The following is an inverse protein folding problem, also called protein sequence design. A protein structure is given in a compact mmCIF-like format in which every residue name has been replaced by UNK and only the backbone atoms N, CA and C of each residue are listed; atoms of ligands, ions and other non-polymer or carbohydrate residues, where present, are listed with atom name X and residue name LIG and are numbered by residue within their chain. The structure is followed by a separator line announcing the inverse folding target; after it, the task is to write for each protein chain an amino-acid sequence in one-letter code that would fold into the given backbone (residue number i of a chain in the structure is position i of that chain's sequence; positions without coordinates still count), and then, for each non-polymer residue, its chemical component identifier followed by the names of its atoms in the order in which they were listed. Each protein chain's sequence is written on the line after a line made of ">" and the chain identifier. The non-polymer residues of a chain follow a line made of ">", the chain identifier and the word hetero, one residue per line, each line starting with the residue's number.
data_IF_303144606523
#
_entry.id   IF_303144606523
#
_cell.length_a   1.000
_cell.length_b   1.000
_cell.length_c   1.000
_cell.angle_alpha   90.00
_cell.angle_beta   90.00
_cell.angle_gamma   90.00
#
_symmetry.space_group_name_H-M   'P 1'
#
loop_
_entity.id
_entity.type
_entity.pdbx_description
1 polymer ?
#
# COMPACT_ATOMS: atom_id res chain seq x y z
N UNK A 1 -2.66 -35.75 9.05
CA UNK A 1 -2.42 -34.78 10.55
C UNK A 1 -2.80 -33.25 9.24
N UNK A 2 -4.32 -32.55 9.67
CA UNK A 2 -4.70 -30.93 9.19
C UNK A 2 -3.69 -30.00 10.08
N UNK A 3 -2.78 -29.57 9.71
CA UNK A 3 -1.79 -28.13 10.06
C UNK A 3 -2.89 -27.21 10.33
N UNK A 4 -2.32 -26.30 11.00
CA UNK A 4 -2.79 -24.89 11.92
C UNK A 4 -3.23 -24.24 10.80
N UNK A 5 -4.71 -23.28 10.63
CA UNK A 5 -5.41 -22.64 9.92
C UNK A 5 -5.22 -21.18 10.61
N UNK A 6 -4.93 -20.55 9.67
CA UNK A 6 -5.15 -18.97 10.02
C UNK A 6 -6.42 -18.71 10.51
N UNK A 7 -6.83 -17.75 12.04
CA UNK A 7 -7.82 -17.34 12.46
C UNK A 7 -8.43 -16.27 11.27
N UNK A 8 -7.85 -15.64 10.61
CA UNK A 8 -8.83 -15.00 9.55
C UNK A 8 -9.44 -15.49 8.57
N UNK A 9 -8.83 -16.11 7.48
CA UNK A 9 -9.42 -16.50 6.89
C UNK A 9 -9.74 -18.12 6.27
N UNK A 10 -9.43 -18.91 7.33
CA UNK A 10 -9.22 -20.40 7.30
C UNK A 10 -8.49 -21.32 6.68
N UNK A 11 -7.41 -20.68 5.72
CA UNK A 11 -6.39 -20.74 5.14
C UNK A 11 -5.30 -22.03 5.75
N UNK A 12 -4.21 -22.79 5.08
CA UNK A 12 -3.63 -23.32 6.07
C UNK A 12 -2.59 -22.37 6.08
N UNK A 13 -2.08 -22.43 7.20
CA UNK A 13 -0.62 -21.46 7.77
C UNK A 13 0.32 -22.28 8.45
N UNK A 14 1.22 -22.55 7.42
CA UNK A 14 2.19 -23.81 7.88
C UNK A 14 3.45 -22.30 8.53
N UNK A 15 3.93 -21.61 8.41
CA UNK A 15 4.51 -20.21 8.68
C UNK A 15 4.32 -19.76 9.71
N UNK A 16 4.80 -18.50 10.56
CA UNK A 16 4.30 -17.21 11.17
C UNK A 16 2.96 -16.25 10.67
N UNK A 17 2.97 -16.29 9.29
CA UNK A 17 2.04 -15.54 8.20
C UNK A 17 1.47 -16.25 7.87
N UNK A 18 0.19 -16.51 7.49
CA UNK A 18 -0.81 -16.84 6.88
C UNK A 18 -0.42 -16.14 5.43
N UNK A 19 0.07 -17.28 4.18
CA UNK A 19 0.49 -17.09 2.58
C UNK A 19 -0.71 -16.74 2.01
N UNK A 20 -1.98 -16.96 1.99
CA UNK A 20 -3.06 -16.26 1.59
C UNK A 20 -3.60 -14.55 1.49
N UNK A 21 -3.71 -14.71 3.19
CA UNK A 21 -4.37 -13.27 3.58
C UNK A 21 -2.99 -11.99 4.40
N UNK A 22 -1.89 -12.60 4.66
CA UNK A 22 -0.71 -12.27 5.07
C UNK A 22 -0.80 -12.06 6.93
N UNK A 23 -2.22 -12.19 7.29
CA UNK A 23 -2.22 -12.72 8.64
C UNK A 23 -1.46 -13.13 9.62
N UNK A 24 -0.75 -12.75 11.00
CA UNK A 24 -0.20 -13.90 11.60
C UNK A 24 -1.39 -15.05 12.04
N UNK A 25 -0.37 -15.72 12.35
CA UNK A 25 -1.32 -17.19 12.47
C UNK A 25 -1.40 -17.50 14.30
N UNK A 26 -0.49 -17.23 15.07
CA UNK A 26 -0.12 -16.72 16.11
C UNK A 26 0.68 -15.91 16.68
N UNK A 27 0.46 -15.18 17.98
CA UNK A 27 1.07 -13.59 18.56
C UNK A 27 1.95 -14.09 18.80
N UNK A 28 3.48 -13.09 18.33
CA UNK A 28 4.69 -12.64 18.68
C UNK A 28 5.00 -12.60 20.50
N UNK A 29 5.38 -13.79 20.37
CA UNK A 29 5.49 -13.55 22.19
C UNK A 29 6.63 -12.77 22.47
N UNK A 30 7.62 -12.31 21.27
CA UNK A 30 9.01 -11.66 21.62
C UNK A 30 9.05 -11.06 20.37
N UNK A 31 10.04 -10.04 20.38
CA UNK A 31 10.76 -8.97 19.29
C UNK A 31 11.66 -9.89 18.13
N UNK A 32 11.93 -11.22 18.71
CA UNK A 32 12.47 -11.89 17.77
C UNK A 32 11.40 -12.42 16.22
N UNK A 33 10.32 -13.29 17.28
CA UNK A 33 9.00 -13.75 16.51
C UNK A 33 8.74 -12.77 15.60
N UNK A 34 8.31 -11.25 16.13
CA UNK A 34 8.15 -10.29 15.28
C UNK A 34 9.00 -10.09 14.45
N UNK A 35 10.48 -9.98 14.16
CA UNK A 35 10.94 -10.03 13.26
C UNK A 35 10.98 -11.24 11.82
N UNK A 36 10.84 -12.17 12.77
CA UNK A 36 11.01 -13.37 12.13
C UNK A 36 9.24 -13.64 11.15
N UNK A 37 8.59 -12.78 11.90
CA UNK A 37 7.20 -12.59 11.28
C UNK A 37 6.99 -11.90 9.75
N UNK A 38 8.13 -10.19 10.63
CA UNK A 38 8.48 -9.37 9.08
C UNK A 38 8.73 -10.13 7.89
N UNK A 39 10.17 -10.63 8.28
CA UNK A 39 10.71 -11.41 6.97
C UNK A 39 10.01 -12.19 6.31
N UNK A 40 9.16 -13.07 6.56
CA UNK A 40 8.18 -14.17 6.12
C UNK A 40 7.03 -13.17 5.28
N UNK A 41 6.54 -12.08 5.86
CA UNK A 41 5.49 -11.69 4.98
C UNK A 41 6.25 -10.67 4.40
N UNK A 42 7.38 -10.44 4.40
CA UNK A 42 8.07 -9.91 3.11
C UNK A 42 8.55 -10.69 1.91
N UNK A 43 9.09 -11.96 2.95
CA UNK A 43 8.94 -13.02 1.28
C UNK A 43 7.70 -13.14 0.94
N UNK A 44 6.49 -13.30 1.31
CA UNK A 44 5.57 -13.72 0.95
C UNK A 44 5.06 -12.09 -0.34
N UNK A 45 5.53 -11.46 -0.32
CA UNK A 45 5.05 -10.07 -1.11
C UNK A 45 6.15 -10.39 -2.30
N UNK A 46 7.20 -10.74 -2.16
CA UNK A 46 8.49 -10.84 -3.32
C UNK A 46 7.84 -11.86 -4.52
N UNK A 47 7.14 -12.81 -3.65
CA UNK A 47 6.39 -14.48 -4.92
C UNK A 47 5.26 -13.92 -5.45
N UNK A 48 4.64 -12.83 -5.21
CA UNK A 48 3.26 -12.68 -6.00
C UNK A 48 3.63 -11.55 -6.99
N UNK A 49 2.23 -11.57 -7.75
CA UNK A 49 2.02 -10.25 -8.63
C UNK A 49 1.06 -9.24 -7.91
N UNK A 50 1.15 -7.89 -8.83
CA UNK A 50 0.96 -6.48 -8.07
C UNK A 50 -0.61 -6.58 -7.42
N UNK A 51 -1.56 -7.75 -7.79
CA UNK A 51 -2.80 -7.68 -7.28
C UNK A 51 -2.57 -8.77 -5.94
N UNK A 52 -2.00 -9.63 -5.80
CA UNK A 52 -1.23 -10.39 -4.24
C UNK A 52 -0.63 -9.71 -3.73
N UNK A 53 0.36 -9.12 -4.21
CA UNK A 53 0.86 -7.72 -2.97
C UNK A 53 -0.23 -6.82 -2.59
N UNK A 54 -0.98 -5.77 -3.36
CA UNK A 54 -1.71 -5.13 -2.71
C UNK A 54 -2.78 -5.85 -1.42
N UNK A 55 -3.40 -7.03 -1.61
CA UNK A 55 -3.89 -7.66 -0.89
C UNK A 55 -3.21 -7.93 0.45
N UNK A 56 -2.11 -8.25 -0.16
CA UNK A 56 -1.12 -8.66 1.21
C UNK A 56 -0.62 -7.89 1.74
N UNK A 57 -0.59 -6.28 0.94
CA UNK A 57 -0.10 -4.98 2.14
C UNK A 57 -1.23 -4.50 2.71
N UNK A 58 -2.61 -4.29 2.41
CA UNK A 58 -3.92 -4.04 2.94
C UNK A 58 -4.09 -4.94 4.15
N UNK A 59 -4.00 -5.83 4.19
CA UNK A 59 -4.30 -7.00 5.14
C UNK A 59 -3.72 -7.40 6.37
N UNK A 60 -2.22 -7.43 5.65
CA UNK A 60 -0.94 -8.23 6.13
C UNK A 60 -0.94 -8.27 7.70
N UNK A 61 0.04 -8.89 8.00
CA UNK A 61 1.12 -8.38 9.45
C UNK A 61 1.51 -7.68 9.78
N UNK A 62 1.05 -6.63 10.56
CA UNK A 62 1.72 -5.03 11.12
C UNK A 62 2.46 -5.75 12.60
N UNK A 63 4.05 -5.39 12.71
CA UNK A 63 4.21 -5.41 13.89
C UNK A 63 4.18 -4.29 15.11
N UNK A 64 4.78 -4.75 16.40
CA UNK A 64 3.98 -3.66 17.56
C UNK A 64 5.56 -3.10 18.39
N UNK A 65 6.32 -3.44 17.75
CA UNK A 65 7.75 -3.33 18.40
C UNK A 65 7.72 -2.12 17.46
N UNK A 66 8.37 -0.78 18.40
CA UNK A 66 8.84 0.15 17.53
C UNK A 66 9.95 -0.16 16.42
N UNK A 67 10.92 -1.25 16.95
CA UNK A 67 12.22 -1.06 15.80
C UNK A 67 11.61 -1.89 14.47
N UNK A 68 10.33 -2.89 14.90
CA UNK A 68 10.26 -4.29 13.86
C UNK A 68 8.67 -3.18 13.06
N UNK A 69 8.05 -1.89 13.91
CA UNK A 69 7.19 -1.23 13.03
C UNK A 69 7.94 0.08 12.06
N UNK A 70 9.36 0.69 12.34
CA UNK A 70 10.42 1.42 11.36
C UNK A 70 10.88 0.47 10.27
N UNK A 71 11.09 -0.91 10.54
CA UNK A 71 11.62 -1.46 9.55
C UNK A 71 10.84 -1.70 8.66
N UNK A 72 9.16 -2.59 8.84
CA UNK A 72 8.22 -1.77 7.99
C UNK A 72 7.90 -1.41 7.31
N UNK A 73 8.06 -0.12 7.99
CA UNK A 73 7.81 0.88 6.93
C UNK A 73 9.01 1.28 5.87
N UNK A 74 10.26 0.96 6.35
CA UNK A 74 11.34 1.43 5.41
C UNK A 74 10.88 0.20 3.94
N UNK A 75 10.59 -1.27 4.63
CA UNK A 75 10.29 -2.23 3.19
C UNK A 75 9.33 -1.78 2.57
N UNK A 76 7.88 -1.22 2.80
CA UNK A 76 7.60 -0.49 2.30
C UNK A 76 7.89 0.49 0.99
N UNK A 77 8.82 1.15 1.27
CA UNK A 77 9.48 2.35 0.65
C UNK A 77 9.20 1.99 -0.62
N UNK A 78 9.82 0.87 -1.49
CA UNK A 78 10.16 0.39 -3.06
C UNK A 78 8.79 0.19 -3.45
N UNK A 79 7.62 -0.65 -2.63
CA UNK A 79 6.11 -0.06 -3.49
C UNK A 79 5.51 1.06 -3.64
N UNK A 80 5.91 1.89 -2.30
CA UNK A 80 5.17 3.33 -2.72
C UNK A 80 6.34 4.26 -4.06
N UNK A 81 7.31 4.07 -3.81
CA UNK A 81 8.29 4.45 -4.86
C UNK A 81 7.89 4.05 -6.27
N UNK A 82 7.82 2.53 -6.35
CA UNK A 82 7.39 2.45 -7.66
C UNK A 82 6.22 2.73 -8.64
N UNK A 83 5.95 1.71 -9.40
CA UNK A 83 4.42 2.51 -10.27
C UNK A 83 3.48 2.69 -9.57
N UNK A 84 3.21 3.77 -9.69
CA UNK A 84 2.33 4.90 -8.90
C UNK A 84 0.73 4.29 -9.25
N UNK A 85 0.97 3.75 -10.67
CA UNK A 85 -0.76 3.36 -11.84
C UNK A 85 -0.96 2.08 -10.54
N UNK A 86 -0.29 1.08 -9.88
CA UNK A 86 -0.40 -0.13 -9.49
C UNK A 86 -0.88 0.03 -8.20
N UNK A 87 -2.04 -0.78 -8.10
CA UNK A 87 -2.77 -1.05 -6.94
C UNK A 87 -1.88 -0.93 -5.75
N UNK A 88 -0.91 -1.83 -5.90
CA UNK A 88 0.06 -2.12 -4.92
C UNK A 88 0.78 -0.77 -4.17
N UNK A 89 0.95 0.10 -4.82
CA UNK A 89 1.44 1.12 -4.69
C UNK A 89 0.91 2.43 -3.62
N UNK A 90 -0.76 1.98 -3.80
CA UNK A 90 -1.65 2.85 -2.98
C UNK A 90 -2.05 1.94 -1.91
N UNK A 91 -1.92 0.64 -1.91
CA UNK A 91 -1.48 -0.27 -0.95
C UNK A 91 -0.19 -0.05 0.21
N UNK A 92 0.71 -0.07 -0.46
CA UNK A 92 1.98 0.10 0.31
C UNK A 92 2.00 1.27 1.19
N UNK A 93 0.86 2.80 0.50
CA UNK A 93 1.07 4.28 0.89
C UNK A 93 0.18 3.94 2.36
N UNK A 94 -1.15 3.22 2.26
CA UNK A 94 -2.00 3.50 3.33
C UNK A 94 -1.29 1.84 3.97
N UNK A 95 -0.88 0.96 3.89
CA UNK A 95 0.11 0.52 4.86
C UNK A 95 1.20 1.62 6.01
N UNK A 96 1.80 2.09 4.94
CA UNK A 96 2.86 3.40 5.61
C UNK A 96 2.08 4.02 6.61
N UNK A 97 0.88 4.68 6.26
CA UNK A 97 0.03 5.37 7.03
C UNK A 97 -0.24 4.67 8.13
N UNK A 98 -0.60 3.34 7.85
CA UNK A 98 -0.61 2.62 9.55
C UNK A 98 0.37 2.36 10.25
N UNK A 99 1.61 2.32 9.93
CA UNK A 99 2.71 2.31 10.67
C UNK A 99 3.32 3.35 11.11
N UNK A 100 2.73 5.03 10.44
CA UNK A 100 3.19 6.03 11.02
C UNK A 100 2.52 6.00 12.07
N UNK A 101 0.86 5.85 11.91
CA UNK A 101 0.43 6.15 13.34
C UNK A 101 0.37 4.87 14.36
N UNK A 102 0.62 4.26 13.78
CA UNK A 102 1.29 2.71 15.38
C UNK A 102 2.36 3.25 16.24
N UNK A 103 3.46 4.12 15.46
CA UNK A 103 4.28 4.58 15.97
C UNK A 103 4.45 5.96 16.51
N UNK A 104 3.37 6.71 16.02
CA UNK A 104 2.97 8.13 16.99
C UNK A 104 2.36 7.13 18.52
N UNK A 105 1.76 6.54 18.42
CA UNK A 105 0.78 5.68 19.56
C UNK A 105 2.19 5.28 20.82
N UNK A 106 3.37 5.02 20.47
CA UNK A 106 4.24 4.47 20.74
C UNK A 106 5.36 5.65 21.27
N UNK A 107 6.61 5.38 22.80
CA UNK A 107 7.03 6.51 23.03
C UNK A 107 8.11 7.00 22.38
N UNK A 108 7.73 8.04 22.05
CA UNK A 108 8.65 9.25 21.26
C UNK A 108 10.48 9.09 21.36
N UNK A 109 10.81 8.15 20.90
CA UNK A 109 12.64 8.17 20.80
C UNK A 109 12.86 8.94 19.46
N UNK A 110 13.84 9.39 19.62
CA UNK A 110 14.46 10.44 18.31
C UNK A 110 14.39 9.51 16.85
N UNK A 111 14.66 8.83 17.18
CA UNK A 111 14.36 7.66 15.75
C UNK A 111 13.23 7.17 15.43
N UNK A 112 12.22 7.04 16.11
CA UNK A 112 10.72 7.19 15.99
C UNK A 112 10.49 8.51 15.43
N UNK A 113 10.34 9.66 16.10
CA UNK A 113 10.10 10.64 15.46
C UNK A 113 10.41 10.73 14.10
N UNK A 114 11.89 10.62 13.92
CA UNK A 114 12.18 11.06 12.70
C UNK A 114 12.17 9.84 11.46
N UNK A 115 12.12 8.61 11.58
CA UNK A 115 11.21 7.49 10.97
C UNK A 115 9.41 8.21 10.31
N UNK A 116 8.74 8.78 11.78
CA UNK A 116 7.59 9.12 11.07
C UNK A 116 7.22 10.15 9.99
N UNK A 117 8.18 11.23 10.61
CA UNK A 117 8.46 12.52 9.77
C UNK A 117 9.07 11.79 8.08
N UNK A 118 10.08 11.57 8.22
CA UNK A 118 10.19 10.67 6.57
C UNK A 118 8.93 9.75 6.05
N UNK A 119 8.67 8.86 7.03
CA UNK A 119 7.39 8.50 6.53
C UNK A 119 5.95 9.04 5.98
N UNK A 120 5.72 10.01 6.71
CA UNK A 120 4.62 10.83 6.44
C UNK A 120 5.19 12.27 5.13
N UNK A 121 6.60 12.36 5.08
CA UNK A 121 6.95 13.20 4.34
C UNK A 121 6.68 11.87 2.53
N UNK A 122 7.39 10.62 2.62
CA UNK A 122 6.39 10.13 1.41
C UNK A 122 5.20 9.94 1.00
N UNK A 123 4.26 9.90 2.22
CA UNK A 123 3.14 9.55 1.84
C UNK A 123 2.51 10.68 1.08
N UNK A 124 2.79 11.84 1.87
CA UNK A 124 2.52 13.40 1.44
C UNK A 124 2.80 13.27 -0.16
N UNK A 125 4.03 13.10 -0.85
CA UNK A 125 4.95 13.11 -1.87
C UNK A 125 3.70 12.14 -2.74
N UNK A 126 3.40 10.99 -2.30
CA UNK A 126 3.07 10.40 -2.89
C UNK A 126 1.55 10.70 -3.52
N UNK A 127 0.32 10.94 -3.03
CA UNK A 127 -0.64 11.55 -2.32
C UNK A 127 -0.69 13.28 -3.44
N UNK A 128 0.62 13.59 -3.22
CA UNK A 128 0.52 15.23 -4.35
C UNK A 128 0.74 14.61 -5.20
N UNK A 129 1.30 13.66 -5.73
CA UNK A 129 1.23 12.79 -7.10
C UNK A 129 -0.21 12.12 -8.21
N UNK A 130 -0.48 11.43 -7.15
CA UNK A 130 -1.76 10.96 -7.14
C UNK A 130 -3.08 12.37 -7.71
N UNK A 131 -2.88 12.96 -6.78
CA UNK A 131 -3.66 14.46 -7.58
C UNK A 131 -3.89 15.16 -8.30
N UNK A 132 -2.05 15.35 -8.73
CA UNK A 132 -1.72 15.99 -9.84
C UNK A 132 -2.62 15.23 -11.36
N UNK A 133 -1.90 13.96 -11.58
CA UNK A 133 -2.53 13.13 -12.03
C UNK A 133 -3.78 13.23 -12.45
N UNK A 134 -4.79 13.16 -11.62
CA UNK A 134 -6.16 13.10 -11.61
C UNK A 134 -6.67 14.12 -12.08
N UNK A 135 -5.88 15.52 -12.16
CA UNK A 135 -6.22 17.04 -12.50
C UNK A 135 -5.75 16.71 -13.93
N UNK A 136 -4.52 16.59 -14.36
CA UNK A 136 -3.80 16.42 -15.37
C UNK A 136 -5.55 15.21 -16.62
N UNK A 137 -5.79 14.18 -15.91
CA UNK A 137 -6.37 13.08 -16.47
C UNK A 137 -7.55 14.18 -17.02
N UNK A 138 -7.94 14.85 -16.14
CA UNK A 138 -9.75 15.60 -15.82
C UNK A 138 -9.28 16.47 -16.95
N UNK A 139 -8.13 17.58 -17.07
CA UNK A 139 -7.99 18.64 -18.28
C UNK A 139 -8.16 17.84 -19.40
N UNK A 140 -6.98 16.97 -19.95
CA UNK A 140 -7.02 15.86 -20.93
C UNK A 140 -8.71 15.98 -21.36
N UNK A 141 -9.38 15.31 -20.89
CA UNK A 141 -10.53 14.71 -21.14
C UNK A 141 -11.73 16.06 -21.49
N UNK A 142 -11.32 16.77 -20.79
CA UNK A 142 -12.13 18.22 -20.95
C UNK A 142 -11.71 18.63 -22.06
N UNK A 143 -10.65 19.02 -22.62
CA UNK A 143 -9.86 19.18 -23.81
C UNK A 143 -10.79 18.30 -25.18
N UNK A 144 -10.78 17.12 -24.95
CA UNK A 144 -11.55 16.06 -25.58
C UNK A 144 -12.56 16.45 -25.98
N UNK A 145 -13.25 16.48 -24.74
CA UNK A 145 -15.04 16.73 -25.14
C UNK A 145 -15.15 18.12 -25.97
N UNK A 146 -14.63 19.13 -25.44
CA UNK A 146 -14.97 20.71 -26.44
C UNK A 146 -14.11 20.05 -27.73
N UNK A 147 -13.47 19.55 -28.11
CA UNK A 147 -13.26 19.50 -29.93
C UNK A 147 -14.40 18.18 -30.36
N UNK A 148 -14.68 17.37 -29.55
CA UNK A 148 -15.47 16.66 -29.97
C UNK A 148 -16.95 17.80 -29.97
N UNK A 149 -17.16 18.35 -29.22
CA UNK A 149 -18.71 19.34 -29.26
C UNK A 149 -18.42 20.22 -30.64
N UNK A 150 -17.54 20.91 -30.40
CA UNK A 150 -17.03 21.76 -31.89
C UNK A 150 -17.52 21.29 -32.97
N UNK A 151 -16.49 19.99 -32.98
CA UNK A 151 -16.29 19.02 -34.35
C UNK A 151 -17.85 18.88 -34.87
N UNK A 152 -18.85 18.25 -33.64
CA UNK A 152 -19.84 17.95 -34.25
C UNK A 152 -20.58 18.83 -34.63
N UNK A 153 -20.49 20.33 -34.22
CA UNK A 153 -21.69 21.44 -34.60
C UNK A 153 -21.19 21.77 -35.69
N UNK A 154 -19.82 21.92 -35.89
CA UNK A 154 -19.62 22.10 -37.05
C UNK A 154 -19.96 21.39 -38.50
N UNK A 155 -20.02 20.24 -38.46
CA UNK A 155 -20.72 18.78 -38.98
C UNK A 155 -22.46 18.88 -39.61
N UNK A 156 -22.67 19.06 -37.95
CA UNK A 156 -24.01 19.39 -38.12
C UNK A 156 -24.74 20.95 -39.01
N UNK A 157 -23.58 21.75 -38.70
CA UNK A 157 -24.28 22.78 -39.11
C UNK A 157 -23.91 22.53 -40.86
N UNK A 158 -22.81 22.05 -41.30
CA UNK A 158 -22.95 21.57 -42.58
C UNK A 158 -23.86 20.34 -43.37
N UNK A 159 -24.21 19.57 -42.69
CA UNK A 159 -25.35 19.04 -43.08
C UNK A 159 -26.91 19.54 -42.72
N UNK A 160 -27.14 20.85 -42.02
CA UNK A 160 -28.34 21.16 -42.48
C UNK A 160 -28.73 22.78 -42.86
N UNK A 161 -27.49 22.94 -43.54
CA UNK A 161 -27.71 24.00 -44.04
C UNK A 161 -27.00 23.72 -46.01
#
# INVERSE_FOLDING_TARGET
>A
MAGPRCARCGAAAPGLVCSYCGALAAGPESGELERRALEEFCGLLQGRDAEGQAKLLESGYLPSSPVALIEAGVRCVPFVQGDRLNRSAEAAARRLEAVTVKLRLLPQTEETRRAVSEFEAMVREFRKAEASDLFWGLTVLGILLVVITVVGLVLLRRFLG
#
